data_IF_036709630088
#
_entry.id   IF_036709630088
#
_cell.length_a   1.000
_cell.length_b   1.000
_cell.length_c   1.000
_cell.angle_alpha   90.00
_cell.angle_beta   90.00
_cell.angle_gamma   90.00
#
_symmetry.space_group_name_H-M   'P 1'
#
loop_
_entity.id
_entity.type
_entity.pdbx_description
1 polymer ?
#
# COMPACT_ATOMS: atom_id res chain seq x y z
N UNK A 1 9.68 -18.43 2.91
CA UNK A 1 8.71 -17.72 2.15
C UNK A 1 8.12 -16.68 2.56
N UNK A 2 8.29 -15.55 2.23
CA UNK A 2 7.52 -14.61 1.78
C UNK A 2 5.87 -14.44 1.62
N UNK A 3 4.99 -13.98 2.33
CA UNK A 3 3.30 -13.67 2.07
C UNK A 3 3.53 -12.63 0.76
N UNK A 4 3.27 -12.38 0.02
CA UNK A 4 2.74 -11.21 -1.07
C UNK A 4 1.19 -10.74 -0.50
N UNK A 5 1.11 -9.54 -0.10
CA UNK A 5 0.23 -8.86 -0.25
C UNK A 5 0.10 -7.46 -0.78
N UNK A 6 -0.91 -7.46 -1.59
CA UNK A 6 -1.56 -6.28 -2.55
C UNK A 6 -2.38 -5.20 -1.32
N UNK A 7 -1.95 -4.05 -2.23
CA UNK A 7 -2.95 -2.71 -1.04
C UNK A 7 -3.34 -2.09 -2.29
N UNK A 8 -4.68 -2.01 -2.68
CA UNK A 8 -5.27 -0.83 -3.81
C UNK A 8 -5.47 0.33 -3.02
N UNK A 9 -5.68 1.55 -3.15
CA UNK A 9 -5.22 2.96 -2.74
C UNK A 9 -4.25 3.21 -2.49
N UNK A 10 -3.91 4.76 -2.59
CA UNK A 10 -2.89 5.31 -1.84
C UNK A 10 -2.97 6.17 -0.79
N UNK A 11 -4.17 6.32 -0.36
CA UNK A 11 -4.71 7.54 0.80
C UNK A 11 -4.30 7.24 1.80
N UNK A 12 -3.92 8.00 3.08
CA UNK A 12 -3.25 7.83 4.39
C UNK A 12 -3.94 6.20 4.98
N UNK A 13 -4.81 5.53 4.89
CA UNK A 13 -5.18 4.70 5.33
C UNK A 13 -4.20 3.65 4.58
N UNK A 14 -4.46 3.88 2.76
CA UNK A 14 -3.74 2.33 2.43
C UNK A 14 -2.14 2.34 2.78
N UNK A 15 -1.34 3.86 2.25
CA UNK A 15 -0.14 3.61 3.14
C UNK A 15 0.24 3.21 4.49
N UNK A 16 -0.54 3.62 5.16
CA UNK A 16 -0.08 3.12 7.05
C UNK A 16 -0.82 1.33 6.41
N UNK A 17 -1.44 1.24 5.90
CA UNK A 17 -1.91 -0.60 5.64
C UNK A 17 -0.68 -1.45 5.59
N UNK A 18 0.17 -0.74 4.11
CA UNK A 18 1.01 -1.27 3.39
C UNK A 18 2.27 -1.23 3.89
N UNK A 19 2.57 0.01 5.10
CA UNK A 19 3.71 -0.37 6.05
C UNK A 19 3.95 -0.90 7.15
N UNK A 20 2.55 -1.06 7.39
CA UNK A 20 2.50 -2.07 8.80
C UNK A 20 2.45 -3.51 8.16
N UNK A 21 2.09 -4.09 7.06
CA UNK A 21 2.64 -5.40 6.40
C UNK A 21 3.72 -5.27 5.69
N UNK A 22 4.50 -4.10 5.80
CA UNK A 22 5.91 -4.45 5.48
C UNK A 22 7.13 -4.76 6.34
N UNK A 23 6.23 -3.64 7.57
CA UNK A 23 7.17 -4.46 8.80
C UNK A 23 7.10 -5.36 9.37
N UNK A 24 6.10 -6.10 9.18
CA UNK A 24 5.21 -7.57 9.75
C UNK A 24 5.57 -9.07 8.75
N UNK A 25 7.01 -8.05 7.35
CA UNK A 25 8.16 -9.26 7.19
C UNK A 25 7.15 -9.91 5.80
N UNK A 26 6.03 -9.27 5.50
CA UNK A 26 5.20 -9.22 4.01
C UNK A 26 6.14 -8.75 2.66
N UNK A 27 6.04 -9.04 1.40
CA UNK A 27 6.04 -8.64 0.46
C UNK A 27 4.86 -7.40 -0.04
N UNK A 28 4.98 -6.42 -0.11
CA UNK A 28 3.81 -5.70 -0.13
C UNK A 28 3.81 -4.97 -1.46
N UNK A 29 2.91 -5.23 -2.14
CA UNK A 29 2.92 -4.37 -3.84
C UNK A 29 1.42 -3.11 -3.41
N UNK A 30 1.41 -2.00 -3.83
CA UNK A 30 0.48 -0.42 -3.10
C UNK A 30 0.00 -0.69 -4.78
N UNK A 31 -1.11 -0.31 -4.98
CA UNK A 31 -1.15 0.05 -6.33
C UNK A 31 -2.31 1.71 -6.00
N UNK A 32 -1.63 2.72 -6.26
CA UNK A 32 -2.44 4.07 -6.02
C UNK A 32 -3.19 4.21 -7.81
N UNK A 33 -4.10 4.02 -8.27
CA UNK A 33 -4.79 4.11 -9.28
C UNK A 33 -5.43 5.96 -9.60
N UNK A 34 -5.04 6.77 -8.61
CA UNK A 34 -5.02 7.94 -8.79
C UNK A 34 -3.89 8.37 -8.96
N UNK A 35 -3.67 9.29 -10.23
CA UNK A 35 -2.24 9.92 -10.14
C UNK A 35 -1.97 10.85 -8.91
N UNK A 36 -0.65 10.99 -7.89
CA UNK A 36 -0.24 12.00 -7.13
C UNK A 36 -0.54 13.11 -7.33
N UNK A 37 -1.14 13.79 -6.40
CA UNK A 37 -1.74 15.61 -6.91
C UNK A 37 -2.48 15.45 -7.17
N UNK A 38 -3.79 14.61 -7.73
CA UNK A 38 -5.09 15.32 -7.94
C UNK A 38 -6.18 14.46 -6.61
N UNK A 39 -6.09 15.50 -5.65
CA UNK A 39 -6.75 16.04 -4.62
C UNK A 39 -7.63 16.90 -4.86
N UNK A 40 -8.52 16.92 -5.76
CA UNK A 40 -9.14 18.26 -6.23
C UNK A 40 -10.76 18.66 -5.10
#
# INVERSE_FOLDING_TARGET
MSTSVVVIGGGIVGVCAALEAQRSGFDVILIDPKQPGRES
#
